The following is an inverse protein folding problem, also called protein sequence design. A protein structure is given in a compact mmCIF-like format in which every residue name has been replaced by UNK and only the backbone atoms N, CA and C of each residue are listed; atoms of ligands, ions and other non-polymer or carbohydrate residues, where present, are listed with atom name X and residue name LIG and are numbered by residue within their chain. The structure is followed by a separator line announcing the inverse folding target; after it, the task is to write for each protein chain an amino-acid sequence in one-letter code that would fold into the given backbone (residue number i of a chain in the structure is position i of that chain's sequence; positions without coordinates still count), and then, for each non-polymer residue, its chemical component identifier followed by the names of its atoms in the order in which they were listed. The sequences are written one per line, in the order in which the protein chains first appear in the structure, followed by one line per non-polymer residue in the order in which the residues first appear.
data_IF_921983413647
#
_entry.id   IF_921983413647
#
_cell.length_a   1.000
_cell.length_b   1.000
_cell.length_c   1.000
_cell.angle_alpha   90.00
_cell.angle_beta   90.00
_cell.angle_gamma   90.00
#
_symmetry.space_group_name_H-M   'P 1'
#
loop_
_entity.id
_entity.type
_entity.pdbx_description
1 polymer ?
#
# COMPACT_ATOMS: atom_id res chain seq x y z
N UNK A 1 16.67 25.26 -43.31
CA UNK A 1 16.55 25.35 -41.96
C UNK A 1 14.91 24.90 -41.40
N UNK A 2 13.83 25.37 -42.52
CA UNK A 2 12.62 24.85 -42.18
C UNK A 2 12.30 23.74 -42.59
N UNK A 3 12.66 22.53 -43.34
CA UNK A 3 12.29 21.18 -43.25
C UNK A 3 12.97 20.54 -42.02
N UNK A 4 13.69 21.25 -41.59
CA UNK A 4 14.85 20.58 -40.54
C UNK A 4 13.88 20.53 -39.14
N UNK A 5 13.59 21.97 -39.15
CA UNK A 5 12.46 22.89 -37.82
C UNK A 5 10.98 22.20 -37.76
N UNK A 6 10.56 21.61 -39.08
CA UNK A 6 8.88 20.97 -39.43
C UNK A 6 9.18 19.60 -38.90
N UNK A 7 10.60 18.52 -39.13
CA UNK A 7 10.94 17.53 -38.26
C UNK A 7 11.21 18.03 -36.85
N UNK A 8 11.77 18.24 -36.21
CA UNK A 8 12.00 18.31 -34.97
C UNK A 8 10.59 18.88 -33.97
N UNK A 9 10.08 19.46 -34.55
CA UNK A 9 8.18 19.64 -34.30
C UNK A 9 7.72 18.42 -34.23
N UNK A 10 7.77 17.78 -35.12
CA UNK A 10 6.84 15.79 -35.44
C UNK A 10 7.57 15.52 -34.49
N UNK A 11 8.90 15.34 -34.31
CA UNK A 11 9.36 14.37 -33.25
C UNK A 11 8.80 15.04 -31.91
N UNK A 12 9.50 16.28 -31.51
CA UNK A 12 8.83 16.76 -30.00
C UNK A 12 7.82 16.46 -30.01
N UNK A 13 6.43 16.15 -30.68
CA UNK A 13 4.84 16.39 -30.91
C UNK A 13 4.76 14.90 -30.48
N UNK A 14 5.86 13.86 -31.21
CA UNK A 14 5.19 12.46 -31.02
C UNK A 14 6.15 12.13 -29.43
N UNK A 15 6.77 12.66 -28.79
CA UNK A 15 7.63 12.18 -27.77
C UNK A 15 6.83 13.03 -26.11
N UNK A 16 6.30 13.81 -26.77
CA UNK A 16 5.26 14.43 -25.57
C UNK A 16 4.52 14.00 -25.58
N UNK A 17 2.75 13.21 -26.99
CA UNK A 17 2.07 12.19 -26.52
C UNK A 17 2.53 10.98 -25.96
N UNK A 18 3.74 10.22 -26.27
CA UNK A 18 4.53 9.04 -25.43
C UNK A 18 4.83 9.28 -24.09
N UNK A 19 5.55 10.77 -24.27
CA UNK A 19 5.08 11.03 -22.03
C UNK A 19 4.12 10.79 -21.59
N UNK A 20 3.10 11.21 -22.26
CA UNK A 20 1.26 11.50 -21.66
C UNK A 20 1.36 10.16 -21.11
N UNK A 21 1.21 9.15 -23.00
CA UNK A 21 0.78 7.89 -22.28
C UNK A 21 1.59 6.99 -21.68
N UNK A 22 2.83 7.23 -21.30
CA UNK A 22 3.76 6.49 -20.35
C UNK A 22 3.47 7.13 -19.00
N UNK A 23 2.98 7.98 -18.65
CA UNK A 23 2.62 8.63 -17.55
C UNK A 23 1.19 8.19 -17.26
N UNK A 24 0.11 7.98 -18.16
CA UNK A 24 -1.23 7.56 -17.81
C UNK A 24 -0.96 6.45 -17.36
N UNK A 25 -0.34 5.23 -18.05
CA UNK A 25 -0.10 3.92 -17.75
C UNK A 25 1.06 3.74 -16.42
N UNK A 26 1.30 4.76 -15.81
CA UNK A 26 2.37 4.82 -14.33
C UNK A 26 3.52 4.34 -14.59
N UNK A 27 4.04 4.37 -16.21
CA UNK A 27 5.48 4.19 -16.08
C UNK A 27 6.73 5.06 -15.42
N UNK A 28 6.12 6.18 -14.68
CA UNK A 28 7.20 7.07 -13.93
C UNK A 28 6.60 7.36 -12.24
N UNK A 29 5.67 6.42 -12.27
CA UNK A 29 5.12 5.99 -10.68
C UNK A 29 6.72 6.23 -9.76
N UNK A 30 6.81 6.34 -9.15
CA UNK A 30 8.11 5.77 -8.19
C UNK A 30 7.31 4.94 -7.39
N UNK A 31 6.14 4.79 -6.91
CA UNK A 31 5.64 4.08 -6.04
C UNK A 31 5.42 2.23 -6.59
N UNK A 32 5.71 1.59 -6.17
CA UNK A 32 5.06 0.05 -7.48
C UNK A 32 3.94 -0.85 -6.35
N UNK A 33 3.19 -0.99 -7.07
CA UNK A 33 2.41 -1.87 -6.46
C UNK A 33 2.82 -3.55 -6.40
N UNK A 34 2.86 -4.46 -5.18
CA UNK A 34 3.52 -5.38 -5.03
C UNK A 34 2.52 -6.79 -5.47
N UNK A 35 1.68 -6.44 -7.20
CA UNK A 35 0.95 -7.54 -7.23
C UNK A 35 1.61 -8.44 -7.88
N UNK A 36 2.83 -8.84 -8.09
CA UNK A 36 3.96 -10.19 -8.74
C UNK A 36 4.55 -10.52 -7.13
N UNK A 37 4.49 -10.09 -6.07
CA UNK A 37 5.57 -10.51 -4.88
C UNK A 37 4.64 -10.95 -4.48
N UNK A 38 5.31 -11.69 -3.10
CA UNK A 38 4.75 -12.47 -1.91
C UNK A 38 5.07 -11.66 -0.63
N UNK A 39 4.12 -11.69 0.06
CA UNK A 39 4.92 -10.50 1.18
C UNK A 39 5.18 -11.58 2.60
N UNK A 40 6.27 -10.82 3.33
CA UNK A 40 6.40 -11.88 4.63
C UNK A 40 6.89 -10.72 5.59
N UNK A 41 6.19 -11.24 6.89
CA UNK A 41 6.85 -10.67 7.79
C UNK A 41 8.38 -10.77 8.62
N UNK A 42 9.47 -10.41 9.05
CA UNK A 42 10.62 -11.38 9.77
C UNK A 42 9.85 -10.53 11.24
N UNK A 43 10.09 -11.99 11.92
CA UNK A 43 10.12 -12.16 13.07
C UNK A 43 11.25 -12.84 14.16
N UNK A 44 12.16 -12.26 14.67
CA UNK A 44 13.11 -13.27 15.08
C UNK A 44 14.19 -13.91 14.03
N UNK A 45 14.51 -13.67 13.40
CA UNK A 45 15.05 -13.94 12.32
C UNK A 45 14.44 -15.38 11.58
N UNK A 46 12.85 -15.54 11.33
CA UNK A 46 12.62 -16.08 10.54
C UNK A 46 11.31 -15.45 9.71
N UNK A 47 10.59 -15.99 8.81
CA UNK A 47 9.62 -15.08 7.95
C UNK A 47 8.49 -15.53 8.01
N UNK A 48 7.52 -15.13 8.04
CA UNK A 48 6.19 -15.77 8.37
C UNK A 48 5.20 -15.01 7.40
N UNK A 49 4.23 -15.78 6.43
CA UNK A 49 3.35 -15.31 5.73
C UNK A 49 2.47 -14.77 6.35
N UNK A 50 1.86 -13.11 6.42
CA UNK A 50 0.82 -12.31 6.87
C UNK A 50 -0.10 -12.38 5.76
N UNK A 51 -1.01 -13.92 5.90
CA UNK A 51 -1.90 -14.64 4.74
C UNK A 51 -3.25 -13.30 4.62
N UNK A 52 -3.26 -12.51 5.64
CA UNK A 52 -4.39 -11.78 5.43
C UNK A 52 -4.26 -10.67 4.64
N UNK A 53 -3.30 -10.26 4.41
CA UNK A 53 -2.63 -9.00 4.12
C UNK A 53 -2.24 -9.14 2.45
N UNK A 54 -2.78 -8.56 1.52
CA UNK A 54 -2.64 -9.07 0.08
C UNK A 54 -1.15 -8.38 -0.01
N UNK A 55 -0.22 -8.62 -1.06
CA UNK A 55 0.54 -8.14 -1.85
C UNK A 55 -0.03 -7.03 -2.98
N UNK A 56 -1.09 -7.40 -4.05
CA UNK A 56 -2.21 -7.18 -5.05
C UNK A 56 -2.64 -5.95 -4.28
N UNK A 57 -2.34 -5.52 -2.92
CA UNK A 57 -3.31 -4.39 -2.46
C UNK A 57 -2.22 -4.01 -1.59
N UNK A 58 -0.76 -4.06 -1.62
CA UNK A 58 0.49 -3.07 -1.12
C UNK A 58 1.21 -2.42 -2.38
N UNK A 59 1.95 -1.34 -1.77
CA UNK A 59 2.81 -1.24 -2.44
C UNK A 59 4.18 -0.58 -1.77
N UNK A 60 4.91 -0.46 -2.41
CA UNK A 60 6.43 0.20 -1.87
C UNK A 60 6.56 1.18 -3.06
N UNK A 61 7.79 1.89 -2.56
CA UNK A 61 8.64 2.92 -3.12
C UNK A 61 10.04 2.95 -2.08
N UNK A 62 10.64 2.59 -3.41
CA UNK A 62 11.89 2.41 -3.07
C UNK A 62 13.37 3.89 -3.03
N UNK A 63 12.31 4.68 -3.49
CA UNK A 63 12.93 6.14 -2.99
C UNK A 63 12.96 6.44 -1.58
N UNK A 64 11.89 6.41 -0.98
CA UNK A 64 11.61 7.03 0.25
C UNK A 64 11.86 5.97 0.97
N UNK A 65 11.43 4.67 0.76
CA UNK A 65 11.27 3.65 1.91
C UNK A 65 10.23 2.91 2.61
N UNK A 66 9.05 3.75 1.74
CA UNK A 66 8.20 3.91 2.36
C UNK A 66 7.28 2.59 1.97
N UNK A 67 6.12 1.99 2.75
CA UNK A 67 4.87 0.88 2.30
C UNK A 67 3.69 1.79 2.49
N UNK A 68 2.92 1.11 1.67
CA UNK A 68 1.50 1.51 0.91
C UNK A 68 0.68 0.43 1.33
N UNK A 69 -0.41 0.32 1.87
CA UNK A 69 -1.91 -0.65 1.74
C UNK A 69 -3.14 0.47 1.77
N UNK A 70 -3.50 -0.56 0.94
CA UNK A 70 -5.06 -0.23 0.83
C UNK A 70 -6.07 0.25 2.55
N UNK A 71 -6.90 1.11 2.84
CA UNK A 71 -7.07 1.28 4.10
C UNK A 71 -8.05 -0.33 4.92
N UNK A 72 -8.46 -0.85 4.16
CA UNK A 72 -9.09 -2.02 4.93
C UNK A 72 -8.33 -3.35 5.51
N UNK A 73 -6.88 -3.11 4.62
CA UNK A 73 -5.60 -3.93 4.96
C UNK A 73 -4.91 -3.49 6.38
N UNK A 74 -5.02 -2.13 6.62
CA UNK A 74 -4.39 -1.25 7.36
C UNK A 74 -4.62 -1.81 9.36
N UNK A 75 -5.45 -2.86 9.38
CA UNK A 75 -5.64 -3.11 10.74
C UNK A 75 -4.53 -4.54 10.69
N UNK A 76 -4.72 -5.25 9.56
CA UNK A 76 -3.38 -6.43 9.88
C UNK A 76 -1.98 -5.90 10.27
N UNK A 77 -1.46 -4.69 9.35
CA UNK A 77 0.14 -3.74 9.80
C UNK A 77 -0.12 -3.63 11.26
N UNK A 78 -1.31 -2.91 11.55
CA UNK A 78 -1.51 -2.53 13.11
C UNK A 78 -1.02 -3.81 14.22
N UNK A 79 -2.00 -4.82 13.54
CA UNK A 79 -1.08 -6.16 14.39
C UNK A 79 -0.13 -6.36 14.94
N UNK A 80 0.49 -6.07 13.33
CA UNK A 80 1.87 -6.69 12.93
C UNK A 80 2.67 -5.47 14.25
N UNK A 81 2.78 -4.00 13.88
CA UNK A 81 3.39 -3.41 14.60
C UNK A 81 3.40 -3.54 16.08
N UNK A 82 1.81 -3.75 16.66
CA UNK A 82 1.83 -4.15 17.99
C UNK A 82 1.88 -5.38 18.90
N UNK A 83 2.73 -6.21 17.38
CA UNK A 83 2.64 -7.93 18.40
C UNK A 83 1.38 -8.03 18.54
N UNK A 84 0.22 -7.88 18.46
CA UNK A 84 -0.68 -8.55 18.96
C UNK A 84 -1.57 -9.75 17.80
N UNK A 85 -0.33 -10.66 17.36
CA UNK A 85 -0.36 -11.33 16.17
C UNK A 85 0.15 -12.92 16.69
N UNK A 86 -0.32 -14.05 16.86
CA UNK A 86 0.73 -15.31 16.74
C UNK A 86 1.24 -15.55 15.68
N UNK A 87 2.41 -16.10 15.75
CA UNK A 87 3.09 -16.84 14.73
C UNK A 87 2.68 -18.91 14.97
N UNK A 88 2.76 -18.93 13.43
CA UNK A 88 2.21 -20.11 13.62
C UNK A 88 3.54 -20.98 12.80
N UNK A 89 4.65 -21.69 13.00
CA UNK A 89 5.04 -22.20 12.54
C UNK A 89 5.01 -23.71 11.66
N UNK A 90 5.09 -23.15 10.20
CA UNK A 90 4.37 -23.68 9.37
C UNK A 90 5.26 -23.92 8.03
N UNK A 91 6.13 -25.08 7.11
CA UNK A 91 6.92 -24.62 6.43
C UNK A 91 6.52 -25.19 4.90
N UNK A 92 5.33 -24.70 4.70
CA UNK A 92 4.44 -25.09 3.34
C UNK A 92 4.83 -24.45 2.67
N UNK A 93 5.73 -23.48 2.14
CA UNK A 93 6.79 -22.73 1.37
C UNK A 93 7.89 -22.38 1.90
N UNK A 94 8.87 -22.89 0.63
CA UNK A 94 10.60 -22.78 1.20
C UNK A 94 10.87 -21.60 1.31
N UNK A 95 10.28 -20.62 0.83
CA UNK A 95 10.90 -19.53 1.60
C UNK A 95 10.18 -18.73 2.45
N UNK A 96 9.61 -19.52 3.40
CA UNK A 96 8.62 -18.67 4.56
C UNK A 96 8.75 -19.99 5.82
N UNK A 97 8.90 -19.44 7.39
CA UNK A 97 8.95 -20.44 8.34
C UNK A 97 7.64 -20.11 8.43
N UNK A 98 6.71 -20.14 8.07
CA UNK A 98 5.18 -20.18 8.30
C UNK A 98 4.53 -19.32 8.13
N UNK A 99 3.01 -18.74 9.10
CA UNK A 99 2.05 -18.15 9.05
C UNK A 99 2.24 -17.22 9.90
N UNK A 100 1.29 -16.24 9.67
CA UNK A 100 0.69 -14.75 11.01
C UNK A 100 -0.75 -15.74 10.78
N UNK A 101 -1.07 -15.35 12.09
CA UNK A 101 -2.46 -15.60 12.73
C UNK A 101 -2.95 -14.52 13.38
N UNK A 102 -4.14 -13.64 13.01
CA UNK A 102 -4.60 -12.53 13.36
C UNK A 102 -5.58 -12.57 14.36
N UNK A 103 -5.84 -13.80 14.73
CA UNK A 103 -6.94 -14.30 15.65
C UNK A 103 -7.32 -12.95 17.29
N UNK A 104 -6.91 -12.10 17.33
CA UNK A 104 -7.17 -10.81 18.07
C UNK A 104 -8.52 -10.18 17.38
N UNK A 105 -9.46 -10.10 18.74
CA UNK A 105 -10.64 -9.63 18.36
C UNK A 105 -10.60 -7.71 18.49
N UNK A 106 -9.83 -7.49 18.65
CA UNK A 106 -9.45 -5.60 18.97
C UNK A 106 -9.61 -5.66 17.41
N UNK A 107 -10.65 -4.32 17.58
CA UNK A 107 -11.05 -3.29 16.44
C UNK A 107 -9.55 -1.89 15.73
N UNK A 108 -8.82 -2.42 15.28
CA UNK A 108 -8.12 -1.28 15.40
C UNK A 108 -8.23 -0.56 13.81
N UNK A 109 -9.22 -0.58 12.99
CA UNK A 109 -9.69 0.35 12.12
C UNK A 109 -11.57 -0.29 12.43
N UNK A 110 -11.82 1.32 12.31
CA UNK A 110 -12.74 0.90 12.24
C UNK A 110 -13.68 1.65 11.09
N UNK A 111 -14.78 0.97 10.45
CA UNK A 111 -15.70 0.76 9.44
C UNK A 111 -16.79 1.76 9.70
N UNK A 112 -17.04 3.11 8.93
CA UNK A 112 -18.62 3.07 9.33
C UNK A 112 -18.76 3.87 7.37
N UNK A 113 -20.04 4.08 7.54
CA UNK A 113 -20.57 4.85 6.32
C UNK A 113 -20.35 6.32 6.19
N UNK A 114 -20.13 7.05 5.37
CA UNK A 114 -19.84 8.44 4.86
C UNK A 114 -20.77 8.98 4.26
N UNK A 115 -21.60 9.65 4.00
CA UNK A 115 -22.12 10.00 3.02
C UNK A 115 -22.00 11.73 2.42
N UNK A 116 -21.59 11.22 1.01
CA UNK A 116 -21.60 12.30 0.37
C UNK A 116 -22.85 13.06 0.29
N UNK A 117 -23.66 12.21 -0.31
CA UNK A 117 -24.97 13.34 -0.58
C UNK A 117 -26.14 12.11 -0.16
N UNK A 118 -27.66 12.56 -0.43
CA UNK A 118 -28.23 11.34 -0.01
C UNK A 118 -28.58 9.70 -0.54
N UNK A 119 -27.67 10.02 -1.73
CA UNK A 119 -27.60 8.85 -2.39
C UNK A 119 -26.22 7.96 -2.36
N UNK A 120 -25.09 8.78 -2.47
CA UNK A 120 -23.95 8.52 -2.37
C UNK A 120 -23.04 8.63 -0.95
N UNK A 121 -22.49 7.70 -0.93
CA UNK A 121 -21.88 7.00 -0.04
C UNK A 121 -20.68 6.26 0.13
N UNK A 122 -19.47 6.89 0.88
CA UNK A 122 -17.85 6.19 1.06
C UNK A 122 -17.81 5.50 2.19
N UNK A 123 -17.16 4.80 2.37
CA UNK A 123 -16.24 3.88 3.36
C UNK A 123 -15.34 4.65 4.15
N UNK A 124 -15.46 5.56 5.41
CA UNK A 124 -15.13 5.81 6.28
C UNK A 124 -13.97 5.18 7.01
N UNK A 125 -12.98 4.83 7.48
CA UNK A 125 -12.03 4.28 8.38
C UNK A 125 -11.48 5.01 9.58
N UNK A 126 -11.88 4.87 10.23
CA UNK A 126 -11.30 5.71 11.88
C UNK A 126 -10.38 4.71 12.46
N UNK A 127 -8.88 4.98 12.38
CA UNK A 127 -7.76 4.22 13.00
C UNK A 127 -7.86 4.54 14.56
N UNK A 128 -7.65 3.57 15.44
CA UNK A 128 -7.75 3.92 16.63
C UNK A 128 -5.80 3.67 17.30
N UNK A 129 -5.95 5.11 17.91
CA UNK A 129 -4.63 4.70 18.61
C UNK A 129 -4.22 4.23 19.67
N UNK A 130 -3.20 4.43 20.60
CA UNK A 130 -2.79 3.77 21.41
C UNK A 130 -3.79 4.41 22.76
N UNK A 131 -4.52 5.26 23.05
CA UNK A 131 -5.26 5.51 24.03
C UNK A 131 -6.40 4.90 23.69
N UNK A 132 -7.06 4.28 22.62
CA UNK A 132 -8.59 3.84 22.05
C UNK A 132 -9.22 4.85 21.95
N UNK A 133 -8.62 6.26 21.72
CA UNK A 133 -9.05 7.11 20.95
C UNK A 133 -9.36 6.83 19.23
N UNK A 134 -9.92 8.06 18.44
CA UNK A 134 -9.48 8.20 16.96
C UNK A 134 -8.53 8.68 16.90
N UNK A 135 -7.29 8.42 16.34
CA UNK A 135 -5.79 9.30 15.99
C UNK A 135 -5.94 10.01 14.32
N UNK A 136 -6.67 8.95 13.74
CA UNK A 136 -6.45 9.41 12.51
C UNK A 136 -8.11 9.25 11.65
N UNK A 137 -8.39 9.49 11.09
CA UNK A 137 -9.39 9.26 9.97
C UNK A 137 -9.56 9.80 8.57
N UNK A 138 -9.51 8.70 8.14
CA UNK A 138 -9.10 8.49 5.94
C UNK A 138 -10.53 8.47 5.67
N UNK A 139 -10.87 9.42 4.74
CA UNK A 139 -12.04 9.15 4.13
C UNK A 139 -11.61 8.94 2.13
N UNK A 140 -11.77 8.25 1.57
CA UNK A 140 -10.97 7.84 0.44
C UNK A 140 -11.85 9.36 -0.22
N UNK A 141 -10.99 9.21 -1.43
CA UNK A 141 -11.34 10.62 -2.60
C UNK A 141 -11.42 12.12 -1.74
N UNK A 142 -10.87 12.13 -0.67
CA UNK A 142 -10.62 13.52 0.12
C UNK A 142 -9.02 13.52 0.07
N UNK A 143 -8.59 15.08 0.22
CA UNK A 143 -7.27 15.74 0.49
C UNK A 143 -6.31 15.12 1.91
N UNK A 144 -6.23 14.00 1.98
CA UNK A 144 -5.42 12.80 3.06
C UNK A 144 -3.91 13.20 2.83
N UNK A 145 -3.03 13.81 3.98
CA UNK A 145 -1.82 13.39 3.62
C UNK A 145 -1.02 12.26 3.18
N UNK A 146 -1.80 11.41 4.20
CA UNK A 146 -1.22 9.65 3.97
C UNK A 146 -1.97 8.91 2.55
N UNK A 147 -2.63 9.39 1.98
CA UNK A 147 -3.05 8.65 0.64
C UNK A 147 -2.22 9.18 -0.44
N UNK A 148 -2.11 7.99 -1.14
CA UNK A 148 -1.86 8.28 -2.77
C UNK A 148 -2.15 7.36 -3.98
N UNK A 149 -3.25 7.92 -4.84
CA UNK A 149 -3.64 7.38 -5.27
C UNK A 149 -2.46 6.36 -6.88
N UNK A 150 -2.14 5.28 -6.69
CA UNK A 150 -1.30 4.40 -7.35
C UNK A 150 -1.83 3.64 -8.30
N UNK A 151 -0.99 3.76 -9.80
CA UNK A 151 -1.52 2.83 -10.86
C UNK A 151 -1.26 1.28 -10.64
N UNK A 152 -2.09 0.56 -10.74
CA UNK A 152 -1.70 -0.74 -10.57
C UNK A 152 -1.21 -1.62 -12.22
N UNK A 153 -0.12 -1.08 -12.45
CA UNK A 153 0.68 -0.90 -13.87
C UNK A 153 0.37 -2.52 -14.50
N UNK A 154 -0.31 -2.80 -15.71
CA UNK A 154 -0.47 -4.07 -16.10
C UNK A 154 -1.99 -4.46 -15.74
N UNK A 155 -3.01 -3.74 -15.16
CA UNK A 155 -4.21 -3.82 -14.86
C UNK A 155 -5.39 -2.98 -15.51
N UNK A 156 -5.98 -4.14 -16.04
CA UNK A 156 -7.46 -2.90 -16.50
C UNK A 156 -8.85 -3.44 -15.89
N UNK A 157 -9.75 -2.63 -15.08
CA UNK A 157 -10.85 -2.95 -14.88
C UNK A 157 -11.72 -2.74 -16.15
N UNK A 158 -12.48 -3.84 -16.27
CA UNK A 158 -13.74 -3.44 -17.12
C UNK A 158 -15.24 -2.89 -16.37
N UNK A 159 -15.90 -1.60 -17.24
CA UNK A 159 -17.14 -1.12 -16.52
C UNK A 159 -18.25 -1.99 -17.08
N UNK A 160 -19.13 -2.13 -17.09
CA UNK A 160 -20.42 -2.19 -18.05
C UNK A 160 -20.68 -1.51 -18.80
N UNK A 161 -20.25 -2.00 -20.06
CA UNK A 161 -20.80 -0.80 -21.26
C UNK A 161 -19.83 0.30 -21.48
N UNK A 162 -18.85 0.48 -20.84
CA UNK A 162 -17.91 2.00 -21.11
C UNK A 162 -16.57 1.72 -21.23
N UNK A 163 -15.51 0.87 -21.78
CA UNK A 163 -14.66 0.26 -22.30
C UNK A 163 -14.31 -0.75 -20.82
N UNK A 164 -12.60 -0.37 -20.89
CA UNK A 164 -11.55 -1.08 -20.38
C UNK A 164 -10.66 0.17 -19.56
N UNK A 165 -10.50 0.62 -18.21
CA UNK A 165 -9.87 1.56 -17.78
C UNK A 165 -8.57 1.13 -17.25
N UNK A 166 -7.64 1.77 -17.02
CA UNK A 166 -5.96 1.20 -16.22
C UNK A 166 -6.77 1.21 -14.19
N UNK A 167 -6.49 -0.09 -13.53
CA UNK A 167 -7.05 0.34 -12.10
C UNK A 167 -6.26 1.63 -11.62
N UNK A 168 -6.88 2.00 -11.34
CA UNK A 168 -6.16 3.20 -9.93
C UNK A 168 -6.89 3.18 -8.87
N UNK A 169 -6.47 2.93 -8.16
CA UNK A 169 -6.76 2.51 -6.56
C UNK A 169 -5.86 3.38 -5.47
N UNK A 170 -6.76 4.14 -4.17
CA UNK A 170 -5.87 4.60 -3.48
C UNK A 170 -4.98 4.22 -2.37
N UNK A 171 -4.18 4.55 -1.72
CA UNK A 171 -3.04 3.61 -0.73
C UNK A 171 -2.71 4.48 0.45
N UNK A 172 -2.88 4.34 1.66
CA UNK A 172 -2.56 4.68 2.71
C UNK A 172 -1.07 4.04 2.94
N UNK A 173 0.29 5.58 2.88
CA UNK A 173 1.43 5.33 3.60
C UNK A 173 1.11 4.96 4.70
N UNK A 174 1.86 3.28 4.84
CA UNK A 174 1.53 2.73 6.48
C UNK A 174 2.51 3.09 7.16
N UNK A 175 4.30 3.19 6.79
CA UNK A 175 5.25 3.42 7.04
C UNK A 175 4.86 4.74 7.78
N UNK A 176 4.80 5.90 7.51
CA UNK A 176 4.62 7.34 8.44
C UNK A 176 3.04 6.85 9.17
N UNK A 177 1.91 6.85 8.98
CA UNK A 177 1.12 6.31 9.59
C UNK A 177 1.21 5.62 11.27
N UNK A 178 2.16 4.67 10.75
CA UNK A 178 2.26 3.90 11.62
C UNK A 178 3.29 4.37 12.77
N UNK A 179 4.18 5.44 12.13
CA UNK A 179 5.28 5.55 12.79
C UNK A 179 4.68 7.00 13.79
N UNK A 180 3.80 7.82 12.88
CA UNK A 180 2.92 8.83 13.54
C UNK A 180 1.78 8.47 14.58
N UNK A 181 1.44 7.29 14.51
CA UNK A 181 0.09 7.23 15.34
C UNK A 181 0.80 6.07 16.94
N UNK A 182 1.66 4.93 16.39
CA UNK A 182 2.00 4.33 16.98
C UNK A 182 3.84 4.30 18.11
N UNK A 183 4.44 5.15 17.30
CA UNK A 183 5.60 5.18 16.91
C UNK A 183 6.44 4.19 16.29
N UNK A 184 6.56 2.99 15.80
CA UNK A 184 6.64 1.82 14.78
C UNK A 184 7.42 2.45 14.13
N UNK A 185 8.69 1.93 13.66
CA UNK A 185 9.29 2.37 12.56
C UNK A 185 9.05 0.63 11.37
N UNK A 186 8.47 1.16 9.93
CA UNK A 186 8.27 -0.16 9.14
C UNK A 186 9.25 -0.09 8.24
N UNK A 187 10.58 -0.77 7.77
CA UNK A 187 11.21 -1.45 7.16
C UNK A 187 10.81 -2.48 6.07
N UNK A 188 11.06 -2.64 4.98
CA UNK A 188 11.24 -3.33 3.95
C UNK A 188 12.35 -3.94 3.16
N UNK A 189 12.23 -5.23 3.02
CA UNK A 189 13.30 -5.47 1.86
C UNK A 189 13.16 -6.82 1.41
N UNK A 190 13.36 -6.08 -0.19
CA UNK A 190 13.13 -6.50 -1.44
C UNK A 190 14.26 -8.22 -1.99
N UNK A 191 13.25 -9.01 -2.58
CA UNK A 191 13.88 -9.68 -3.19
C UNK A 191 13.56 -9.97 -4.36
N UNK A 192 13.64 -9.89 -5.01
CA UNK A 192 13.47 -9.65 -6.83
C UNK A 192 13.72 -11.30 -7.62
N UNK A 193 14.31 -11.58 -6.95
CA UNK A 193 14.89 -13.61 -7.59
C UNK A 193 13.86 -14.10 -6.79
N UNK A 194 13.62 -13.92 -5.79
CA UNK A 194 12.14 -14.64 -4.96
C UNK A 194 11.45 -14.21 -4.85
N UNK A 195 10.93 -13.10 -5.32
CA UNK A 195 9.67 -12.13 -5.75
C UNK A 195 8.94 -12.19 -4.22
N UNK A 196 10.00 -11.90 -3.10
CA UNK A 196 9.36 -11.21 -1.74
C UNK A 196 9.97 -10.18 -1.54
N UNK A 197 8.96 -9.57 -0.79
CA UNK A 197 9.27 -8.59 0.27
C UNK A 197 8.96 -8.59 1.70
N UNK A 198 9.87 -8.33 2.13
CA UNK A 198 9.88 -8.85 3.79
C UNK A 198 9.89 -7.98 5.01
N UNK A 199 8.90 -7.77 5.48
CA UNK A 199 8.68 -6.09 6.34
C UNK A 199 9.11 -6.60 7.73
N UNK A 200 9.78 -5.36 8.53
CA UNK A 200 10.31 -5.17 9.61
C UNK A 200 10.06 -4.21 10.36
N UNK A 201 8.98 -4.71 11.22
CA UNK A 201 8.80 -3.51 12.47
C UNK A 201 9.94 -3.52 13.78
N UNK A 202 10.34 -2.13 13.79
CA UNK A 202 11.08 -1.80 14.68
C UNK A 202 10.22 -0.79 15.56
N UNK A 203 10.19 -1.60 17.16
CA UNK A 203 9.08 -0.95 18.03
C UNK A 203 10.15 -0.22 18.76
N UNK A 204 10.28 1.33 18.19
CA UNK A 204 10.89 1.71 19.34
C UNK A 204 10.13 1.61 20.33
N UNK A 205 11.83 1.27 21.75
CA UNK A 205 11.10 1.03 23.55
C UNK A 205 10.48 1.94 23.96
N UNK A 206 10.67 3.72 23.36
CA UNK A 206 10.45 4.59 24.13
C UNK A 206 9.02 5.68 23.43
N UNK A 207 7.66 5.25 23.80
CA UNK A 207 6.78 5.92 23.81
C UNK A 207 6.87 6.15 25.37
N UNK A 208 8.18 7.61 25.69
CA UNK A 208 7.93 7.76 27.46
C UNK A 208 6.78 9.01 27.32
N UNK A 209 6.45 8.55 29.26
CA UNK A 209 4.82 8.61 29.86
C UNK A 209 4.63 10.01 29.17
#
# INVERSE_FOLDING_TARGET
MFRTFAKLLVIATLLAIGCLVAGYYGLFQEERVLRNYQLAVEMGGKRYSPLWLSAGRTAISEKTGHFFCQAEDLKYLIALAKGEVTFNDNRDNPYLDGTVDYSSNKAYVLTSRHYLNVVDSVTRYDIIGHDAEVAHRYVPDTDDPYARVLINVGMTRSSAGRGSSVVKDEYLDATRLLHDVYGVSVRFDKDDEARLVTLHFDRSSTIDR
#
